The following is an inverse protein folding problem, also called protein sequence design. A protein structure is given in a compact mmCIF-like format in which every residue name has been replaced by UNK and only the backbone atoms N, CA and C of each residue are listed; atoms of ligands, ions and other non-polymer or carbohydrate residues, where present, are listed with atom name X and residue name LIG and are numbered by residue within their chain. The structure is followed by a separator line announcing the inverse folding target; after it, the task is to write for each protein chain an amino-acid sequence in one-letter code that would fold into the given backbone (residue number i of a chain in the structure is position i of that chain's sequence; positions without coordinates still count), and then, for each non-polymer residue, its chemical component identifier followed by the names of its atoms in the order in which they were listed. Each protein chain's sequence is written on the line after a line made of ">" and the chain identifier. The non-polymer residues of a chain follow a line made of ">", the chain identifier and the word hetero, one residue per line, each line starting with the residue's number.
data_IF_170765810364
#
_entry.id   IF_170765810364
#
_cell.length_a   1.000
_cell.length_b   1.000
_cell.length_c   1.000
_cell.angle_alpha   90.00
_cell.angle_beta   90.00
_cell.angle_gamma   90.00
#
_symmetry.space_group_name_H-M   'P 1'
#
loop_
_entity.id
_entity.type
_entity.pdbx_description
1 polymer ?
#
# COMPACT_ATOMS: atom_id res chain seq x y z
N UNK A 1 -11.00 9.93 8.16
CA UNK A 1 -11.86 10.20 7.17
C UNK A 1 -13.53 9.25 7.36
N UNK A 2 -14.26 10.23 7.66
CA UNK A 2 -15.48 9.69 7.64
C UNK A 2 -16.88 10.12 6.73
N UNK A 3 -16.18 11.85 6.82
CA UNK A 3 -17.06 12.76 5.81
C UNK A 3 -16.79 13.00 4.10
N UNK A 4 -16.20 12.06 3.65
CA UNK A 4 -16.01 11.72 2.37
C UNK A 4 -15.26 10.76 1.68
N UNK A 5 -15.27 9.92 1.95
CA UNK A 5 -15.65 8.16 1.76
C UNK A 5 -16.44 7.10 1.39
N UNK A 6 -16.48 6.72 0.72
CA UNK A 6 -17.07 5.38 0.74
C UNK A 6 -16.68 4.04 1.12
N UNK A 7 -17.08 3.56 1.82
CA UNK A 7 -16.34 2.23 2.70
C UNK A 7 -16.36 1.16 1.78
N UNK A 8 -16.05 0.14 1.95
CA UNK A 8 -16.72 -1.21 1.15
C UNK A 8 -15.92 -2.22 2.00
N UNK A 9 -16.42 -3.00 2.53
CA UNK A 9 -16.41 -4.15 3.12
C UNK A 9 -15.68 -5.48 3.04
N UNK A 10 -15.01 -6.68 2.63
CA UNK A 10 -14.41 -8.12 2.01
C UNK A 10 -14.97 -9.02 2.89
N UNK A 11 -16.30 -9.75 3.09
CA UNK A 11 -15.86 -10.55 4.03
C UNK A 11 -14.03 -11.66 3.77
N UNK A 12 -13.39 -11.31 4.50
CA UNK A 12 -12.26 -12.43 4.56
C UNK A 12 -12.01 -12.07 6.29
N UNK A 13 -11.33 -13.60 6.81
CA UNK A 13 -10.71 -13.72 8.30
C UNK A 13 -9.74 -12.62 8.42
N UNK A 14 -9.13 -11.87 7.47
CA UNK A 14 -8.03 -11.32 7.29
C UNK A 14 -6.20 -12.51 7.29
N UNK A 15 -6.07 -12.27 8.31
CA UNK A 15 -4.87 -13.67 8.97
C UNK A 15 -4.91 -14.31 10.24
N UNK A 16 -4.18 -15.43 10.33
CA UNK A 16 -4.65 -16.43 11.68
C UNK A 16 -3.17 -15.87 12.16
N UNK A 17 -3.02 -15.42 13.22
CA UNK A 17 -2.02 -15.27 14.02
C UNK A 17 -1.31 -16.67 14.58
N UNK A 18 -0.58 -16.58 14.28
CA UNK A 18 1.07 -17.67 14.65
C UNK A 18 1.92 -17.37 15.39
N UNK A 19 1.69 -16.47 15.97
CA UNK A 19 2.64 -15.83 16.85
C UNK A 19 3.74 -14.66 15.95
N UNK A 20 5.02 -15.06 15.81
CA UNK A 20 5.85 -14.27 15.24
C UNK A 20 5.73 -14.04 13.74
N UNK A 21 4.41 -15.10 13.02
CA UNK A 21 4.33 -14.64 11.58
C UNK A 21 2.65 -14.58 11.69
N UNK A 22 2.27 -13.92 10.41
CA UNK A 22 0.82 -13.85 10.34
C UNK A 22 0.84 -14.59 8.89
N UNK A 23 -0.46 -15.44 8.67
CA UNK A 23 -1.23 -16.43 7.85
C UNK A 23 -2.03 -15.45 7.30
N UNK A 24 -2.18 -14.83 6.21
CA UNK A 24 -3.06 -13.82 5.80
C UNK A 24 -3.98 -14.99 4.60
N UNK A 25 -5.31 -14.94 4.23
CA UNK A 25 -5.80 -15.63 3.72
C UNK A 25 -6.50 -14.83 2.24
N UNK A 26 -6.58 -15.59 1.47
CA UNK A 26 -6.69 -15.24 0.26
C UNK A 26 -8.39 -15.01 -0.15
N UNK A 27 -8.15 -13.64 -1.06
CA UNK A 27 -9.39 -13.51 -1.32
C UNK A 27 -10.13 -14.29 -2.69
N UNK A 28 -11.26 -14.74 -2.38
CA UNK A 28 -12.14 -15.88 -3.56
C UNK A 28 -12.07 -15.13 -5.02
N UNK A 29 -12.16 -15.78 -6.31
CA UNK A 29 -12.14 -14.98 -7.68
C UNK A 29 -13.85 -14.43 -7.57
N UNK A 30 -14.47 -14.89 -6.84
CA UNK A 30 -16.10 -14.58 -7.05
C UNK A 30 -15.58 -13.40 -5.81
N UNK A 31 -15.44 -13.05 -5.21
CA UNK A 31 -15.24 -11.62 -4.13
C UNK A 31 -14.47 -10.79 -5.01
N UNK A 32 -12.89 -11.21 -5.97
CA UNK A 32 -12.53 -10.29 -6.98
C UNK A 32 -12.96 -9.83 -7.77
N UNK A 33 -13.90 -10.86 -8.25
CA UNK A 33 -15.07 -10.18 -9.67
C UNK A 33 -15.56 -9.46 -9.23
N UNK A 34 -16.74 -9.57 -8.41
CA UNK A 34 -17.61 -8.35 -7.68
C UNK A 34 -17.51 -7.30 -7.20
N UNK A 35 -15.81 -7.29 -6.57
CA UNK A 35 -15.70 -5.95 -5.98
C UNK A 35 -15.05 -5.35 -7.21
N UNK A 36 -14.38 -5.63 -8.28
CA UNK A 36 -13.45 -5.37 -9.31
C UNK A 36 -14.93 -4.63 -10.49
N UNK A 37 -16.00 -5.10 -10.28
CA UNK A 37 -16.75 -4.58 -10.84
C UNK A 37 -17.27 -2.98 -9.83
N UNK A 38 -17.68 -3.38 -9.07
CA UNK A 38 -18.27 -2.37 -7.81
C UNK A 38 -17.14 -1.04 -7.59
N UNK A 39 -16.30 -1.42 -8.01
CA UNK A 39 -15.22 -0.11 -7.26
C UNK A 39 -15.05 0.63 -9.09
N UNK A 40 -14.98 0.07 -10.28
CA UNK A 40 -15.33 0.71 -11.19
C UNK A 40 -16.07 1.67 -11.17
N UNK A 41 -17.85 1.27 -10.93
CA UNK A 41 -19.22 1.76 -11.40
C UNK A 41 -18.77 3.43 -10.12
N UNK A 42 -17.96 2.97 -8.99
CA UNK A 42 -17.96 4.46 -7.80
C UNK A 42 -16.97 5.07 -8.39
N UNK A 43 -15.89 4.36 -8.94
CA UNK A 43 -14.54 5.40 -9.19
C UNK A 43 -15.24 6.44 -10.62
N UNK A 44 -16.35 5.59 -11.26
CA UNK A 44 -16.33 6.43 -12.46
C UNK A 44 -17.75 7.21 -12.45
N UNK A 45 -18.65 7.48 -11.34
CA UNK A 45 -19.58 7.66 -10.87
C UNK A 45 -19.12 8.97 -10.13
N UNK A 46 -17.99 8.70 -9.35
CA UNK A 46 -17.46 9.75 -8.40
C UNK A 46 -16.39 10.75 -8.89
N UNK A 47 -15.27 10.18 -9.87
CA UNK A 47 -14.43 10.75 -10.48
C UNK A 47 -13.20 10.35 -9.17
N UNK A 48 -12.92 9.40 -9.16
CA UNK A 48 -12.11 8.90 -8.42
C UNK A 48 -10.61 8.84 -8.67
N UNK A 49 -9.78 9.89 -8.20
CA UNK A 49 -8.46 9.74 -8.42
C UNK A 49 -7.28 8.20 -8.12
N UNK A 50 -6.70 7.44 -8.88
CA UNK A 50 -6.49 6.05 -8.68
C UNK A 50 -5.68 6.17 -6.95
N UNK A 51 -5.31 7.53 -6.64
CA UNK A 51 -4.27 7.63 -5.40
C UNK A 51 -5.20 7.71 -4.16
N UNK A 52 -6.69 7.88 -4.53
CA UNK A 52 -7.36 7.87 -3.30
C UNK A 52 -8.38 6.81 -3.54
N UNK A 53 -8.00 5.64 -3.70
CA UNK A 53 -8.60 4.17 -3.71
C UNK A 53 -7.43 3.60 -2.79
N UNK A 54 -7.71 3.27 -1.59
CA UNK A 54 -6.68 2.85 -0.25
C UNK A 54 -7.03 2.20 0.70
N UNK A 55 -6.37 0.94 0.99
CA UNK A 55 -6.73 0.35 2.41
C UNK A 55 -6.98 0.80 3.60
N UNK A 56 -7.36 0.25 4.35
CA UNK A 56 -7.27 1.00 5.43
C UNK A 56 -6.80 1.31 6.51
N UNK A 57 -5.52 0.31 6.10
CA UNK A 57 -4.07 0.29 6.01
C UNK A 57 -3.33 1.53 6.07
N UNK A 58 -3.68 2.14 5.12
CA UNK A 58 -3.07 3.41 4.43
C UNK A 58 -3.99 4.38 5.16
N UNK A 59 -4.88 4.52 5.50
CA UNK A 59 -5.51 5.62 6.31
C UNK A 59 -5.27 5.94 7.82
N UNK A 60 -4.94 4.28 8.24
CA UNK A 60 -5.34 4.37 9.93
C UNK A 60 -3.40 2.86 10.19
N UNK A 61 -2.45 3.31 9.76
CA UNK A 61 -1.24 1.81 9.57
C UNK A 61 -1.24 1.76 11.09
N UNK A 62 -1.40 2.79 11.92
CA UNK A 62 -1.44 2.35 13.64
C UNK A 62 -1.96 1.05 14.21
N UNK A 63 -3.63 1.25 13.28
CA UNK A 63 -4.71 0.45 14.20
C UNK A 63 -4.95 -0.55 13.17
N UNK A 64 -4.80 -0.49 11.91
CA UNK A 64 -5.19 -0.85 10.58
C UNK A 64 -4.27 -1.92 10.08
N UNK A 65 -4.64 -3.12 9.38
CA UNK A 65 -3.89 -4.01 8.78
C UNK A 65 -4.66 -4.05 7.17
N UNK A 66 -6.01 -4.28 7.41
CA UNK A 66 -6.70 -4.77 6.40
C UNK A 66 -6.65 -3.69 4.64
N UNK A 67 -6.66 -3.95 3.93
CA UNK A 67 -7.37 -5.45 3.36
C UNK A 67 -5.97 -6.45 3.15
N UNK A 68 -5.23 -6.45 3.71
CA UNK A 68 -3.84 -7.18 3.87
C UNK A 68 -2.98 -7.17 2.50
N UNK A 69 -1.80 -8.31 2.60
CA UNK A 69 -0.86 -7.83 1.55
C UNK A 69 -1.68 -8.61 0.39
N UNK A 70 -2.47 -10.27 0.68
CA UNK A 70 -3.13 -10.79 -0.12
C UNK A 70 -4.28 -10.22 -1.11
N UNK A 71 -4.51 -8.93 -0.98
CA UNK A 71 -5.21 -8.03 -2.01
C UNK A 71 -4.82 -7.45 -2.78
N UNK A 72 -5.32 -7.44 -4.14
CA UNK A 72 -4.57 -7.83 -5.68
C UNK A 72 -4.63 -6.88 -6.06
N UNK A 73 -4.10 -5.69 -5.21
CA UNK A 73 -3.88 -4.15 -5.93
C UNK A 73 -3.22 -3.89 -7.04
N UNK A 74 -2.45 -4.76 -7.93
CA UNK A 74 -1.52 -4.76 -9.22
C UNK A 74 -2.29 -5.01 -10.38
N UNK A 75 -2.94 -6.11 -9.62
CA UNK A 75 -4.26 -6.55 -11.09
C UNK A 75 -5.80 -5.68 -10.81
N UNK A 76 -5.88 -4.85 -9.85
CA UNK A 76 -6.80 -3.73 -10.00
C UNK A 76 -6.79 -2.55 -10.75
N UNK A 77 -5.35 -2.39 -10.57
CA UNK A 77 -4.68 -1.35 -11.29
C UNK A 77 -4.26 -1.24 -12.55
N UNK A 78 -4.16 -2.61 -13.02
CA UNK A 78 -4.11 -2.75 -14.53
C UNK A 78 -5.60 -2.78 -15.15
N UNK A 79 -6.51 -2.46 -14.12
CA UNK A 79 -7.99 -2.77 -14.98
C UNK A 79 -8.37 -1.34 -14.51
N UNK A 80 -7.71 -0.20 -14.27
CA UNK A 80 -7.91 1.04 -13.96
C UNK A 80 -8.29 1.76 -12.53
N UNK A 81 -8.25 0.61 -11.94
CA UNK A 81 -8.92 0.80 -10.55
C UNK A 81 -7.19 1.12 -9.45
N UNK A 82 -7.68 1.92 -8.59
CA UNK A 82 -6.56 2.37 -8.27
C UNK A 82 -4.86 2.93 -8.43
N UNK A 83 -3.90 3.27 -7.56
CA UNK A 83 -2.56 3.72 -7.70
C UNK A 83 -1.38 2.64 -7.73
N UNK A 84 -1.16 1.93 -9.14
CA UNK A 84 0.19 1.29 -8.65
C UNK A 84 1.57 1.87 -9.98
N UNK A 85 2.70 2.14 -9.06
CA UNK A 85 3.69 2.33 -10.37
C UNK A 85 4.41 1.90 -11.13
N UNK A 86 4.62 2.39 -12.33
CA UNK A 86 5.00 1.70 -13.36
C UNK A 86 6.76 0.80 -13.21
N UNK A 87 6.71 0.57 -13.94
CA UNK A 87 8.34 -0.62 -13.66
C UNK A 87 9.20 -0.50 -14.08
N UNK A 88 9.10 0.65 -15.28
CA UNK A 88 10.41 1.15 -15.84
C UNK A 88 10.77 2.30 -15.00
N UNK A 89 10.01 3.03 -14.33
CA UNK A 89 9.84 3.85 -13.70
C UNK A 89 10.60 3.54 -12.03
N UNK A 90 10.17 2.71 -11.93
CA UNK A 90 10.11 1.96 -10.26
C UNK A 90 11.95 1.30 -10.41
N UNK A 91 12.12 1.28 -11.70
CA UNK A 91 13.76 0.57 -11.94
C UNK A 91 14.38 2.02 -12.61
N UNK A 92 13.97 3.20 -12.81
CA UNK A 92 15.23 4.45 -12.92
C UNK A 92 15.15 4.67 -11.64
N UNK A 93 13.85 4.69 -10.85
CA UNK A 93 14.44 5.30 -9.63
C UNK A 93 15.57 4.16 -8.54
N UNK A 94 15.36 3.37 -8.62
CA UNK A 94 16.39 2.04 -8.26
C UNK A 94 18.15 2.16 -8.49
N UNK A 95 17.97 2.95 -9.30
CA UNK A 95 19.05 3.18 -10.11
C UNK A 95 20.76 2.01 -9.95
N UNK A 96 20.21 1.48 -9.94
CA UNK A 96 20.84 -0.31 -10.00
C UNK A 96 21.63 -0.44 -8.32
N UNK A 97 20.97 -0.11 -7.01
CA UNK A 97 21.13 -0.26 -5.80
C UNK A 97 20.32 -1.99 -5.87
N UNK A 98 20.53 -2.44 -5.17
CA UNK A 98 20.53 -3.69 -4.30
C UNK A 98 18.58 -3.67 -4.13
N UNK A 99 17.45 -4.48 -4.35
CA UNK A 99 16.38 -3.81 -3.45
C UNK A 99 16.32 -3.82 -2.20
N UNK A 100 16.85 -5.08 -1.54
CA UNK A 100 17.17 -4.45 0.13
C UNK A 100 18.12 -3.82 0.81
N UNK A 101 18.88 -2.61 -0.44
CA UNK A 101 19.96 -1.95 0.39
C UNK A 101 18.93 -0.91 1.23
N UNK A 102 19.29 -0.88 2.52
CA UNK A 102 19.31 -0.08 3.43
C UNK A 102 18.90 1.71 2.96
N UNK A 103 18.41 2.20 3.16
CA UNK A 103 17.83 4.02 3.00
C UNK A 103 17.94 4.79 3.96
N UNK A 104 17.65 5.89 3.66
CA UNK A 104 17.22 7.37 4.86
C UNK A 104 16.34 7.28 5.48
N UNK A 105 15.72 7.22 6.33
CA UNK A 105 14.83 6.83 7.11
C UNK A 105 13.77 8.48 7.26
N UNK A 106 14.67 9.84 7.16
CA UNK A 106 14.16 10.65 7.15
C UNK A 106 13.93 11.16 5.67
N UNK A 107 14.47 11.09 4.79
CA UNK A 107 14.06 11.13 3.72
C UNK A 107 12.86 10.01 3.11
N UNK A 108 12.67 8.80 3.99
CA UNK A 108 11.71 7.68 3.18
C UNK A 108 10.57 8.50 4.37
N UNK A 109 10.59 8.86 5.38
CA UNK A 109 9.30 9.40 6.20
C UNK A 109 8.93 10.94 5.32
N UNK A 110 10.26 11.24 4.77
CA UNK A 110 9.58 12.43 4.05
C UNK A 110 8.54 12.31 2.51
N UNK A 111 9.25 11.23 1.71
CA UNK A 111 8.32 10.89 0.65
C UNK A 111 6.74 9.98 1.41
N UNK A 112 7.04 9.19 2.42
CA UNK A 112 5.74 8.70 2.67
C UNK A 112 4.54 9.71 2.86
N UNK A 113 4.88 10.98 3.42
CA UNK A 113 4.19 12.23 4.08
C UNK A 113 3.81 12.88 2.92
N UNK A 114 4.76 12.91 1.24
CA UNK A 114 4.36 13.33 0.42
C UNK A 114 3.71 12.30 -0.11
N UNK A 115 3.43 11.37 -0.53
CA UNK A 115 2.39 10.67 -0.85
C UNK A 115 1.08 10.90 -0.40
N UNK A 116 1.16 10.73 0.92
CA UNK A 116 -0.27 10.92 1.76
C UNK A 116 -0.45 10.13 3.22
N UNK A 117 0.49 9.15 3.56
CA UNK A 117 0.83 8.35 4.16
C UNK A 117 0.98 9.65 5.91
N UNK A 118 0.25 9.70 7.02
CA UNK A 118 0.12 10.00 8.26
C UNK A 118 1.61 9.27 8.65
N UNK A 119 2.80 9.92 8.98
CA UNK A 119 3.72 9.57 9.46
C UNK A 119 4.71 10.08 10.34
N UNK A 120 5.45 9.91 11.67
CA UNK A 120 6.20 10.63 12.33
C UNK A 120 7.42 11.00 11.58
N UNK A 121 8.17 12.21 11.67
CA UNK A 121 9.40 12.73 11.17
C UNK A 121 10.66 13.09 12.25
N UNK A 122 10.78 11.53 12.46
CA UNK A 122 11.75 11.52 13.70
C UNK A 122 13.48 11.25 12.76
N UNK A 123 13.30 10.77 11.64
CA UNK A 123 14.60 10.52 11.23
C UNK A 123 15.45 9.25 11.75
N UNK A 124 14.17 7.84 12.19
CA UNK A 124 14.46 7.15 13.16
C UNK A 124 13.57 5.65 12.83
N UNK A 125 14.03 4.76 12.67
CA UNK A 125 13.03 3.68 12.26
C UNK A 125 12.24 3.36 13.94
N UNK A 126 11.16 3.84 14.22
CA UNK A 126 10.44 4.27 15.47
C UNK A 126 9.33 2.79 15.14
N UNK A 127 8.47 2.12 16.03
CA UNK A 127 7.79 1.65 15.83
C UNK A 127 6.32 1.52 14.76
N UNK A 128 6.17 3.11 15.47
CA UNK A 128 5.25 4.02 14.87
C UNK A 128 5.37 4.08 13.12
N UNK A 129 6.80 4.51 12.61
CA UNK A 129 7.20 4.11 11.38
C UNK A 129 7.36 2.97 10.61
N UNK A 130 7.52 1.97 11.71
CA UNK A 130 7.50 0.66 11.11
C UNK A 130 6.13 -0.04 10.09
N UNK A 131 5.22 0.33 11.29
CA UNK A 131 4.11 0.42 10.54
C UNK A 131 3.08 0.89 9.72
N UNK A 132 4.02 2.44 9.54
CA UNK A 132 3.24 2.85 8.49
C UNK A 132 3.68 2.45 7.15
N UNK A 133 5.63 2.24 7.28
CA UNK A 133 6.02 1.43 6.03
C UNK A 133 5.14 0.07 5.86
N UNK A 134 5.03 -0.51 6.91
CA UNK A 134 4.81 -2.13 6.52
C UNK A 134 3.19 -2.07 6.05
N UNK A 135 2.41 -1.45 6.30
CA UNK A 135 1.31 -0.46 5.96
C UNK A 135 1.30 0.02 3.99
N UNK A 136 2.36 0.53 3.70
CA UNK A 136 2.73 1.29 2.59
C UNK A 136 3.56 -0.35 1.53
N UNK A 137 3.84 -0.92 2.31
CA UNK A 137 4.36 -2.31 1.98
C UNK A 137 3.32 -3.40 1.58
N UNK A 138 2.56 -3.77 2.50
CA UNK A 138 0.74 -4.48 2.07
C UNK A 138 0.42 -3.91 1.16
N UNK A 139 0.23 -2.86 0.64
CA UNK A 139 -0.03 -2.07 -0.94
C UNK A 139 0.54 -2.18 -1.99
N UNK A 140 2.07 -2.01 -1.83
CA UNK A 140 2.73 -1.69 -3.17
C UNK A 140 3.50 -2.80 -3.05
N UNK A 141 4.20 -3.34 -2.54
CA UNK A 141 5.16 -4.32 -2.49
C UNK A 141 4.78 -5.55 -1.36
N UNK A 142 3.87 -5.93 -1.63
CA UNK A 142 3.48 -7.49 -0.75
C UNK A 142 4.62 -8.87 -0.47
N UNK A 143 5.46 -8.30 -1.48
CA UNK A 143 6.72 -9.25 -1.10
C UNK A 143 7.26 -9.56 0.00
N UNK A 144 7.50 -8.17 0.53
CA UNK A 144 8.12 -8.02 1.65
C UNK A 144 7.60 -6.78 2.53
N UNK A 145 6.77 -7.53 3.52
CA UNK A 145 5.65 -6.52 4.28
C UNK A 145 6.50 -6.19 5.92
N UNK A 146 7.63 -6.14 6.27
CA UNK A 146 8.40 -6.27 7.37
C UNK A 146 8.22 -5.19 7.83
N UNK A 147 8.11 -3.91 7.11
CA UNK A 147 7.91 -2.50 7.80
C UNK A 147 9.44 -2.06 7.98
N UNK A 148 10.83 -2.36 7.12
CA UNK A 148 12.23 -2.12 6.81
C UNK A 148 11.83 -1.40 5.59
N UNK A 149 12.01 -0.34 5.55
CA UNK A 149 12.63 0.86 4.19
C UNK A 149 13.97 -0.01 3.92
N UNK A 150 13.56 -0.20 2.62
CA UNK A 150 14.79 -0.02 1.60
C UNK A 150 14.38 0.54 0.17
N UNK A 151 15.54 0.15 -0.86
CA UNK A 151 15.92 0.85 -1.86
C UNK A 151 14.44 0.43 -2.82
N UNK A 152 13.98 -0.71 -2.86
CA UNK A 152 12.98 -0.82 -3.81
C UNK A 152 11.34 -0.43 -3.26
N UNK A 153 11.32 -0.19 -2.01
CA UNK A 153 10.52 0.47 -1.40
C UNK A 153 10.37 2.15 -1.50
N UNK A 154 11.94 3.00 -1.53
CA UNK A 154 11.97 3.90 -2.06
C UNK A 154 11.66 4.27 -3.43
N UNK A 155 11.86 3.71 -4.54
CA UNK A 155 11.69 3.54 -5.79
C UNK A 155 10.30 3.44 -6.10
N UNK A 156 9.55 2.53 -5.32
CA UNK A 156 7.94 2.50 -5.90
C UNK A 156 7.55 3.81 -5.22
N UNK A 157 7.78 4.67 -3.96
CA UNK A 157 7.43 5.34 -3.38
C UNK A 157 7.50 6.54 -4.49
N UNK A 158 8.79 6.98 -4.79
CA UNK A 158 9.33 7.71 -5.66
C UNK A 158 8.57 7.56 -7.02
N UNK A 159 8.05 6.48 -7.84
CA UNK A 159 7.37 6.49 -8.71
C UNK A 159 6.28 6.72 -8.87
N UNK A 160 5.67 6.57 -7.83
CA UNK A 160 3.74 6.64 -7.30
C UNK A 160 3.68 8.45 -7.50
N UNK A 161 5.10 9.34 -6.44
CA UNK A 161 4.68 10.50 -6.20
C UNK A 161 5.22 11.12 -7.93
N UNK A 162 5.56 10.47 -8.79
CA UNK A 162 5.83 11.07 -9.93
C UNK A 162 5.05 11.23 -10.69
N UNK A 163 3.93 10.68 -10.70
CA UNK A 163 2.90 10.51 -11.20
C UNK A 163 2.02 11.59 -11.11
#
# INVERSE_FOLDING_TARGET
>A
MNDGSIGIEIVNYGYKDQGTLREWLPYTAEQLSTITMMMKDIIQRYGIEPQNVVGHSDIAPQRKVDPGPLFPWAELAKQGIGAWPDDETVTFYLAGRAASEPVDIANFQTLLAKYGYQTPTTGILDPETQKVVSAFQMHFRPSDIKGIPDAQSEAILMALIDK
#
